data_IF_109398620609
#
_entry.id   IF_109398620609
#
_cell.length_a   1.000
_cell.length_b   1.000
_cell.length_c   1.000
_cell.angle_alpha   90.00
_cell.angle_beta   90.00
_cell.angle_gamma   90.00
#
_symmetry.space_group_name_H-M   'P 1'
#
loop_
_entity.id
_entity.type
_entity.pdbx_description
1 polymer ?
#
# COMPACT_ATOMS: atom_id res chain seq x y z
N UNK A 1 -2.22 2.54 10.36
CA UNK A 1 -2.62 2.07 9.36
C UNK A 1 -1.43 3.03 9.00
N UNK A 2 -1.07 2.56 7.68
CA UNK A 2 -0.26 2.50 6.84
C UNK A 2 -0.98 2.87 5.40
N UNK A 3 -0.19 3.82 4.58
CA UNK A 3 -0.87 5.01 3.28
C UNK A 3 0.34 5.23 2.31
N UNK A 4 0.29 4.05 1.39
CA UNK A 4 1.05 4.67 0.09
C UNK A 4 0.22 5.77 -0.67
N UNK A 5 0.90 6.65 -1.19
CA UNK A 5 0.28 7.32 -2.42
C UNK A 5 1.04 7.18 -3.57
N UNK A 6 0.15 6.83 -4.47
CA UNK A 6 0.61 6.56 -5.80
C UNK A 6 0.09 7.36 -6.82
N UNK A 7 1.20 7.76 -7.93
CA UNK A 7 1.03 7.84 -9.44
C UNK A 7 0.97 7.09 -10.21
N UNK A 8 0.45 7.45 -11.39
CA UNK A 8 0.80 6.59 -12.57
C UNK A 8 0.92 7.85 -13.47
N UNK A 9 1.93 7.85 -14.40
CA UNK A 9 2.28 9.07 -14.87
C UNK A 9 2.23 8.75 -16.10
N UNK A 10 1.75 7.86 -16.41
CA UNK A 10 1.29 6.74 -18.17
C UNK A 10 -0.14 6.66 -18.16
N UNK A 11 -1.02 6.70 -19.02
CA UNK A 11 -2.32 6.33 -19.56
C UNK A 11 -2.21 5.00 -19.69
N UNK A 12 -0.97 3.70 -19.26
CA UNK A 12 -0.95 2.30 -19.63
C UNK A 12 -1.74 1.55 -18.73
N UNK A 13 -2.57 1.76 -17.81
CA UNK A 13 -3.27 1.01 -17.03
C UNK A 13 -4.08 0.02 -17.99
N UNK A 14 -4.59 -0.89 -17.88
CA UNK A 14 -4.35 -2.16 -16.58
C UNK A 14 -2.82 -2.02 -16.10
N UNK A 15 -1.98 -2.18 -17.18
CA UNK A 15 -0.41 -2.82 -17.21
C UNK A 15 0.23 -1.60 -17.31
N UNK A 16 0.81 -0.77 -16.34
CA UNK A 16 1.59 0.62 -15.64
C UNK A 16 3.19 0.21 -16.22
N UNK A 17 3.76 0.74 -16.60
CA UNK A 17 5.15 0.75 -17.16
C UNK A 17 5.76 1.23 -16.31
N UNK A 18 5.45 2.06 -15.34
CA UNK A 18 5.56 3.13 -14.92
C UNK A 18 5.00 3.27 -13.27
N UNK A 19 5.12 2.99 -11.90
CA UNK A 19 4.61 3.60 -10.91
C UNK A 19 5.31 4.20 -10.18
N UNK A 20 4.42 5.19 -9.36
CA UNK A 20 4.96 6.33 -8.61
C UNK A 20 4.56 6.29 -7.09
N UNK A 21 5.48 5.86 -6.19
CA UNK A 21 5.61 5.89 -5.00
C UNK A 21 6.07 7.18 -4.49
N UNK A 22 4.79 7.74 -4.54
CA UNK A 22 5.18 9.80 -4.43
C UNK A 22 4.98 10.47 -2.71
N UNK A 23 5.15 9.75 -1.66
CA UNK A 23 4.28 9.86 -0.23
C UNK A 23 4.23 8.35 0.03
N UNK A 24 4.54 8.85 1.35
CA UNK A 24 3.85 7.72 2.50
C UNK A 24 3.65 8.15 3.67
N UNK A 25 2.66 7.54 4.47
CA UNK A 25 2.26 7.96 5.72
C UNK A 25 1.93 6.80 6.74
N UNK A 26 1.90 6.48 7.88
CA UNK A 26 2.17 5.86 9.09
C UNK A 26 1.83 6.58 10.08
N UNK A 27 0.71 5.74 11.02
CA UNK A 27 0.68 6.27 12.37
C UNK A 27 -0.60 4.96 12.98
N UNK A 28 -0.68 5.04 14.15
CA UNK A 28 -1.04 4.29 14.99
C UNK A 28 -2.03 4.76 16.14
N UNK A 29 -3.33 4.59 16.45
CA UNK A 29 -4.30 4.93 17.27
C UNK A 29 -5.11 6.19 17.25
N UNK A 30 -5.09 6.54 15.95
CA UNK A 30 -5.52 7.68 14.99
C UNK A 30 -7.26 7.63 14.67
N UNK A 31 -8.03 8.51 14.67
CA UNK A 31 -9.57 8.31 14.41
C UNK A 31 -9.63 8.71 12.71
N UNK A 32 -10.58 8.06 12.72
CA UNK A 32 -11.18 8.47 10.71
C UNK A 32 -10.44 10.11 10.39
N UNK A 33 -11.45 10.86 11.43
CA UNK A 33 -10.89 12.39 10.65
C UNK A 33 -9.74 12.59 11.00
N UNK A 34 -9.09 12.13 11.53
CA UNK A 34 -7.83 12.65 11.77
C UNK A 34 -6.45 12.34 10.44
N UNK A 35 -7.30 11.15 9.90
CA UNK A 35 -6.68 10.41 8.72
C UNK A 35 -7.50 11.63 7.85
N UNK A 36 -8.85 11.68 7.65
CA UNK A 36 -9.08 12.95 6.45
C UNK A 36 -8.54 14.04 6.64
N UNK A 37 -7.86 14.76 7.81
CA UNK A 37 -7.15 15.61 7.64
C UNK A 37 -5.67 15.03 7.02
N UNK A 38 -4.95 14.35 7.75
CA UNK A 38 -3.67 14.12 6.84
C UNK A 38 -3.77 13.60 5.53
N UNK A 39 -4.85 13.24 4.73
CA UNK A 39 -4.89 13.48 3.38
C UNK A 39 -5.17 14.74 2.78
N UNK A 40 -5.74 15.17 3.62
CA UNK A 40 -6.30 16.53 2.89
C UNK A 40 -5.09 17.81 3.09
N UNK A 41 -3.82 17.94 3.96
CA UNK A 41 -2.72 18.19 4.08
C UNK A 41 -1.40 17.84 3.14
N UNK A 42 -1.71 17.01 2.80
CA UNK A 42 -0.74 16.57 1.41
C UNK A 42 -0.78 17.36 0.20
N UNK A 43 -2.16 17.82 -0.20
CA UNK A 43 -2.55 18.67 -1.07
C UNK A 43 -2.12 18.25 -2.59
N UNK A 44 -2.44 16.56 -2.18
CA UNK A 44 -2.52 16.01 -3.42
C UNK A 44 -4.08 15.82 -4.03
N UNK A 45 -4.59 15.54 -5.78
CA UNK A 45 -5.96 15.76 -5.86
C UNK A 45 -5.88 13.72 -6.12
N UNK A 46 -6.44 13.26 -5.30
CA UNK A 46 -6.43 12.08 -5.41
C UNK A 46 -7.85 11.42 -6.18
N UNK A 47 -7.40 10.10 -7.07
CA UNK A 47 -8.32 9.92 -7.91
C UNK A 47 -9.39 8.83 -6.77
N UNK A 48 -9.05 7.79 -6.30
CA UNK A 48 -9.85 7.00 -5.87
C UNK A 48 -8.41 6.72 -4.19
N UNK A 49 -9.62 5.90 -3.36
CA UNK A 49 -8.53 5.97 -2.37
C UNK A 49 -9.44 3.99 -1.87
N UNK A 50 -8.06 2.95 -2.12
CA UNK A 50 -8.06 1.90 -1.51
C UNK A 50 -7.96 0.88 -0.37
N UNK A 51 -8.44 0.21 0.10
CA UNK A 51 -8.64 -0.13 1.30
C UNK A 51 -8.13 -2.03 1.41
N UNK A 52 -7.98 -3.06 2.43
CA UNK A 52 -7.78 -4.37 2.19
C UNK A 52 -8.87 -4.54 2.66
N UNK A 53 -9.60 -5.89 2.16
CA UNK A 53 -11.15 -6.72 2.63
C UNK A 53 -11.49 -6.33 3.92
N UNK A 54 -10.34 -6.60 5.22
CA UNK A 54 -11.18 -6.64 6.12
C UNK A 54 -11.11 -4.95 7.15
N UNK A 55 -11.71 -4.02 5.90
CA UNK A 55 -11.67 -2.55 6.09
C UNK A 55 -13.85 -2.80 6.62
N UNK A 56 -14.30 -3.97 6.65
CA UNK A 56 -14.97 -3.86 6.88
C UNK A 56 -15.50 -4.53 8.58
N UNK A 57 -14.34 -4.65 9.34
CA UNK A 57 -14.44 -4.68 10.28
C UNK A 57 -15.00 -3.80 11.53
N UNK A 58 -16.09 -3.82 12.29
CA UNK A 58 -16.44 -2.97 12.88
C UNK A 58 -15.76 -3.46 14.54
N UNK A 59 -16.08 -2.68 15.74
CA UNK A 59 -15.79 -2.68 17.11
C UNK A 59 -16.85 -3.68 17.79
N UNK A 60 -16.19 -4.47 18.77
CA UNK A 60 -17.94 -4.91 19.06
C UNK A 60 -18.63 -3.66 19.97
N UNK A 61 -19.79 -3.83 19.60
CA UNK A 61 -20.59 -2.88 20.60
C UNK A 61 -21.16 -1.42 20.28
N UNK A 62 -20.51 -1.36 19.06
CA UNK A 62 -20.75 -0.07 18.36
C UNK A 62 -21.30 -0.40 16.66
N UNK A 63 -22.22 0.81 16.18
CA UNK A 63 -23.09 0.47 15.19
C UNK A 63 -22.15 0.35 13.80
N UNK A 64 -22.13 -0.13 13.06
CA UNK A 64 -21.23 0.04 11.80
C UNK A 64 -19.70 -0.78 11.73
N UNK A 65 -19.03 -0.12 10.84
CA UNK A 65 -17.75 -0.74 10.66
C UNK A 65 -16.62 0.53 9.77
N UNK A 66 -15.53 0.15 9.95
CA UNK A 66 -14.37 0.62 9.55
C UNK A 66 -14.69 1.51 8.05
N UNK A 67 -15.32 0.56 7.74
CA UNK A 67 -15.48 1.25 5.86
C UNK A 67 -16.95 2.81 5.96
N UNK A 68 -17.73 2.41 6.90
CA UNK A 68 -18.42 2.99 7.10
C UNK A 68 -18.33 4.40 7.78
N UNK A 69 -17.46 4.49 8.95
CA UNK A 69 -17.01 5.51 9.65
C UNK A 69 -15.81 6.38 9.25
N UNK A 70 -15.07 5.53 7.82
CA UNK A 70 -14.51 6.07 6.98
C UNK A 70 -14.77 7.16 5.80
N UNK A 71 -16.20 6.54 5.38
CA UNK A 71 -16.35 7.22 4.91
C UNK A 71 -17.51 8.80 5.63
N UNK A 72 -17.50 8.51 6.25
CA UNK A 72 -18.74 9.39 7.69
C UNK A 72 -17.52 10.63 7.54
N UNK A 73 -16.15 10.52 7.67
CA UNK A 73 -14.74 11.05 8.29
C UNK A 73 -14.79 11.54 6.74
N UNK A 74 -15.29 11.55 5.79
CA UNK A 74 -15.27 11.69 4.02
C UNK A 74 -14.18 11.07 3.46
N UNK A 75 -13.78 9.61 4.26
CA UNK A 75 -12.74 8.64 2.91
C UNK A 75 -13.44 8.02 2.49
N UNK A 76 -13.84 7.98 1.22
CA UNK A 76 -14.43 7.01 0.55
C UNK A 76 -13.61 5.67 -0.44
N UNK A 77 -13.48 5.03 0.66
CA UNK A 77 -12.06 3.20 0.45
C UNK A 77 -13.43 2.58 -0.59
N UNK A 78 -12.59 2.26 -1.89
CA UNK A 78 -12.91 1.07 -2.55
C UNK A 78 -12.41 -0.15 -1.78
N UNK A 79 -12.71 -1.20 -0.90
CA UNK A 79 -12.35 -2.43 -0.64
C UNK A 79 -12.10 -3.29 -1.93
N UNK A 80 -10.51 -3.71 -1.58
CA UNK A 80 -9.97 -4.47 -2.15
C UNK A 80 -9.96 -6.15 -1.92
N UNK A 81 -10.84 -6.78 -2.97
CA UNK A 81 -10.96 -8.18 -2.89
C UNK A 81 -9.60 -8.94 -2.44
N UNK A 82 -9.34 -9.75 -1.04
CA UNK A 82 -8.54 -10.56 -0.92
C UNK A 82 -7.87 -11.38 -1.95
N UNK A 83 -6.70 -11.77 -2.08
CA UNK A 83 -5.91 -13.08 -3.45
C UNK A 83 -6.22 -14.05 -2.25
N UNK A 84 -6.38 -15.38 -3.44
CA UNK A 84 -6.23 -16.35 -2.66
C UNK A 84 -5.58 -17.24 -1.62
N UNK A 85 -4.16 -16.52 -1.84
CA UNK A 85 -3.27 -16.61 -1.17
C UNK A 85 -2.31 -15.17 -0.55
N UNK A 86 -1.59 -15.09 0.46
CA UNK A 86 -0.53 -14.16 0.60
C UNK A 86 0.51 -14.70 -0.43
N UNK A 87 1.10 -15.70 -0.65
CA UNK A 87 2.27 -16.26 -1.69
C UNK A 87 1.99 -15.68 -2.73
N UNK A 88 0.65 -15.95 -3.38
CA UNK A 88 0.29 -15.12 -4.72
C UNK A 88 0.52 -13.58 -4.57
N UNK A 89 0.24 -13.17 -3.46
CA UNK A 89 -0.05 -11.56 -3.37
C UNK A 89 1.58 -10.84 -4.33
N UNK A 90 2.14 -11.42 -2.49
CA UNK A 90 4.00 -11.31 -2.55
C UNK A 90 4.33 -11.87 -4.06
N UNK A 91 3.97 -12.41 -5.29
CA UNK A 91 4.61 -13.05 -6.34
C UNK A 91 3.86 -11.58 -7.10
N UNK A 92 2.70 -11.29 -6.98
CA UNK A 92 2.43 -10.17 -7.66
C UNK A 92 3.61 -8.56 -7.75
N UNK A 93 3.60 -8.78 -6.51
CA UNK A 93 4.53 -7.52 -5.33
C UNK A 93 5.73 -7.81 -6.35
N UNK A 94 6.41 -8.57 -6.40
CA UNK A 94 7.65 -9.20 -6.85
C UNK A 94 7.75 -8.57 -8.51
N UNK A 95 6.91 -9.31 -9.45
CA UNK A 95 6.39 -8.62 -10.38
C UNK A 95 6.30 -6.83 -10.91
N UNK A 96 5.40 -6.31 -10.19
CA UNK A 96 5.40 -4.97 -10.13
C UNK A 96 7.22 -4.25 -9.93
N UNK A 97 7.87 -4.78 -8.62
CA UNK A 97 9.07 -4.01 -8.65
C UNK A 97 9.92 -3.38 -8.92
N UNK A 98 10.13 -3.91 -10.41
CA UNK A 98 10.83 -3.02 -11.51
C UNK A 98 10.05 -1.98 -12.32
N UNK A 99 8.79 -1.74 -12.13
CA UNK A 99 8.42 -0.70 -12.51
C UNK A 99 7.77 0.65 -11.29
N UNK A 100 8.13 0.35 -9.98
CA UNK A 100 8.03 1.25 -9.19
C UNK A 100 9.23 2.18 -9.13
N UNK A 101 8.89 3.69 -8.77
CA UNK A 101 10.08 4.27 -8.40
C UNK A 101 9.71 5.17 -7.34
N UNK A 102 10.76 5.38 -6.43
CA UNK A 102 10.27 5.88 -5.66
C UNK A 102 10.32 7.42 -4.83
N UNK A 103 9.59 8.28 -4.13
CA UNK A 103 10.08 9.47 -4.11
C UNK A 103 11.09 9.61 -2.42
N UNK A 104 11.85 10.69 -2.26
CA UNK A 104 12.71 10.86 -0.87
C UNK A 104 12.22 10.48 0.03
N UNK A 105 10.40 10.84 0.20
CA UNK A 105 9.51 10.76 1.72
C UNK A 105 9.61 9.13 1.56
N UNK A 106 9.77 8.65 0.91
CA UNK A 106 9.40 6.94 1.27
C UNK A 106 10.45 6.33 1.51
N UNK A 107 11.60 6.54 1.72
CA UNK A 107 12.61 5.93 2.21
C UNK A 107 12.36 5.20 3.11
N UNK A 108 12.47 5.82 4.76
CA UNK A 108 11.83 4.92 5.84
C UNK A 108 11.31 3.90 5.40
N UNK A 109 10.10 4.10 4.45
CA UNK A 109 8.96 2.87 4.30
C UNK A 109 9.81 2.10 3.28
N UNK A 110 10.77 2.18 2.33
CA UNK A 110 10.82 1.47 1.41
C UNK A 110 12.02 0.59 2.30
N UNK A 111 12.48 0.75 2.88
CA UNK A 111 13.80 0.02 4.16
C UNK A 111 13.57 -0.64 4.95
N UNK A 112 12.06 -0.54 5.15
CA UNK A 112 11.38 -1.61 6.44
C UNK A 112 10.47 -2.74 5.33
N UNK A 113 9.94 -2.07 3.91
CA UNK A 113 9.92 -2.95 2.75
C UNK A 113 10.37 -3.95 2.27
N UNK A 114 12.00 -3.30 2.10
CA UNK A 114 12.79 -4.46 2.21
C UNK A 114 13.56 -5.25 2.81
N UNK A 115 13.27 -4.73 4.45
CA UNK A 115 13.72 -5.55 5.49
C UNK A 115 12.39 -6.97 5.95
N UNK A 116 11.40 -6.85 5.01
CA UNK A 116 10.24 -7.81 4.96
C UNK A 116 10.53 -9.57 4.24
N UNK A 117 10.45 -10.33 5.38
CA UNK A 117 11.19 -11.64 5.01
C UNK A 117 10.60 -12.95 6.01
N UNK A 118 11.28 -14.00 5.00
CA UNK A 118 10.26 -14.79 5.40
C UNK A 118 10.49 -15.27 6.97
N UNK A 119 9.44 -15.76 7.42
CA UNK A 119 9.84 -16.27 8.93
C UNK A 119 10.35 -17.01 9.36
N UNK A 120 11.18 -17.42 10.05
CA UNK A 120 12.12 -18.62 10.17
C UNK A 120 12.18 -19.17 11.58
N UNK A 121 12.20 -20.58 11.82
CA UNK A 121 12.10 -21.43 12.60
C UNK A 121 13.46 -21.21 13.77
N UNK A 122 13.37 -21.87 14.84
CA UNK A 122 14.45 -22.02 15.79
C UNK A 122 16.28 -22.41 14.85
N UNK A 123 15.77 -23.43 14.63
CA UNK A 123 16.91 -23.70 13.56
C UNK A 123 17.58 -23.09 11.83
N UNK A 124 16.82 -22.02 11.96
CA UNK A 124 16.57 -20.89 10.97
C UNK A 124 16.16 -21.49 9.82
N UNK A 125 15.50 -22.43 9.50
CA UNK A 125 14.94 -22.71 8.46
C UNK A 125 12.94 -21.38 7.56
N UNK A 126 13.04 -21.41 6.58
CA UNK A 126 12.06 -20.84 5.94
C UNK A 126 10.90 -21.56 6.54
N UNK A 127 9.38 -20.74 6.92
CA UNK A 127 8.60 -21.53 7.13
C UNK A 127 7.13 -21.00 6.09
N UNK A 128 7.35 -21.23 4.81
CA UNK A 128 6.66 -20.14 3.91
C UNK A 128 5.71 -19.52 4.00
N UNK A 129 5.98 -19.01 5.33
CA UNK A 129 4.64 -17.65 5.83
C UNK A 129 5.55 -16.35 5.73
N UNK A 130 4.79 -15.25 5.74
CA UNK A 130 5.87 -13.91 6.29
C UNK A 130 6.18 -13.77 7.61
N UNK A 131 7.06 -13.53 7.92
CA UNK A 131 7.49 -12.43 9.46
C UNK A 131 6.84 -11.67 9.90
N UNK A 132 5.27 -11.14 11.11
CA UNK A 132 4.69 -10.75 11.28
C UNK A 132 5.35 -9.98 12.20
N UNK A 133 6.37 -9.43 12.39
CA UNK A 133 6.53 -7.64 12.87
C UNK A 133 5.68 -7.23 12.67
N UNK A 134 5.19 -6.23 13.71
CA UNK A 134 4.14 -5.23 13.37
C UNK A 134 3.86 -4.05 12.61
N UNK A 135 5.35 -3.85 12.78
CA UNK A 135 5.80 -2.48 12.19
C UNK A 135 5.73 -2.51 10.29
N UNK A 136 6.76 -3.74 10.29
CA UNK A 136 6.96 -4.10 8.59
C UNK A 136 5.64 -4.68 7.91
N UNK A 137 5.28 -5.44 8.59
CA UNK A 137 3.71 -6.14 8.21
C UNK A 137 2.78 -5.00 7.48
N UNK A 138 2.80 -3.84 8.31
CA UNK A 138 1.53 -2.43 7.90
C UNK A 138 2.05 -2.11 6.85
N UNK A 139 3.24 -1.84 6.53
CA UNK A 139 3.83 -1.26 4.95
C UNK A 139 3.81 -2.31 4.09
N UNK A 140 4.06 -3.38 4.27
CA UNK A 140 3.98 -4.86 3.25
C UNK A 140 2.35 -5.01 2.85
N UNK A 141 1.65 -5.17 3.94
CA UNK A 141 -0.01 -5.11 3.56
C UNK A 141 -0.69 -4.29 2.85
N UNK A 142 -0.13 -2.82 2.92
CA UNK A 142 -0.51 -1.48 1.93
C UNK A 142 -0.19 -1.85 0.89
N UNK A 143 1.19 -2.17 0.43
CA UNK A 143 2.27 -1.75 -0.80
C UNK A 143 0.93 -2.71 -1.29
N UNK A 144 0.77 -4.39 -1.03
CA UNK A 144 -0.12 -5.30 -1.06
C UNK A 144 -1.19 -5.15 -1.92
N UNK A 145 -1.74 -4.45 -0.81
CA UNK A 145 -3.63 -3.60 -1.27
C UNK A 145 -3.46 -3.03 -2.59
N UNK A 146 -2.59 -1.82 -2.85
CA UNK A 146 -2.12 -1.42 -4.04
C UNK A 146 -1.93 -2.54 -5.29
N UNK A 147 -1.16 -3.39 -5.14
CA UNK A 147 -0.86 -4.15 -6.24
C UNK A 147 -1.90 -5.63 -6.87
N UNK A 148 -3.02 -5.66 -5.58
CA UNK A 148 -4.09 -6.44 -5.35
C UNK A 148 -4.81 -5.54 -5.95
N UNK A 149 -5.01 -4.38 -6.07
CA UNK A 149 -6.26 -3.51 -6.86
C UNK A 149 -5.90 -3.59 -8.42
N UNK A 150 -4.65 -2.98 -8.39
CA UNK A 150 -3.96 -3.40 -10.36
C UNK A 150 -4.38 -4.33 -10.62
N UNK A 151 -3.72 -5.72 -10.01
CA UNK A 151 -4.04 -7.13 -10.71
C UNK A 151 -5.92 -6.97 -11.16
N UNK A 152 -6.43 -6.53 -10.54
CA UNK A 152 -8.11 -6.57 -10.60
C UNK A 152 -8.77 -5.31 -11.13
N UNK A 153 -7.56 -4.52 -12.19
CA UNK A 153 -7.96 -3.65 -12.88
C UNK A 153 -9.03 -2.41 -12.62
N UNK A 154 -8.78 -2.85 -11.46
CA UNK A 154 -10.10 -1.61 -10.62
C UNK A 154 -9.33 0.05 -10.19
N UNK A 155 -8.02 -0.16 -10.55
CA UNK A 155 -7.15 1.55 -10.03
C UNK A 155 -8.36 2.10 -10.96
N UNK A 156 -8.40 3.38 -10.95
CA UNK A 156 -8.86 4.49 -11.58
C UNK A 156 -8.25 5.82 -11.28
N UNK A 157 -7.09 6.00 -12.34
CA UNK A 157 -6.54 7.59 -11.15
C UNK A 157 -7.10 8.81 -11.92
N UNK A 158 -7.26 10.15 -11.17
CA UNK A 158 -8.00 11.11 -12.17
C UNK A 158 -6.38 11.57 -12.89
N UNK A 159 -7.23 12.17 -14.11
CA UNK A 159 -6.39 12.53 -15.07
C UNK A 159 -5.46 14.71 -15.15
N UNK A 160 -5.72 14.67 -14.04
CA UNK A 160 -5.03 15.59 -13.53
C UNK A 160 -3.63 15.17 -12.63
N UNK A 161 -2.67 15.57 -13.56
CA UNK A 161 -1.53 15.24 -12.85
C UNK A 161 -0.83 16.00 -11.97
N UNK A 162 0.03 16.50 -11.29
CA UNK A 162 1.23 17.07 -10.89
C UNK A 162 2.23 16.38 -10.92
N UNK A 163 3.22 17.29 -11.54
CA UNK A 163 4.68 16.88 -12.23
C UNK A 163 5.80 17.46 -11.48
N UNK A 164 5.75 17.96 -10.15
CA UNK A 164 6.52 18.59 -9.52
C UNK A 164 7.60 17.88 -8.39
N UNK A 165 7.38 16.14 -8.81
CA UNK A 165 7.90 15.14 -7.83
C UNK A 165 9.46 15.20 -8.62
N UNK A 166 10.18 15.04 -7.40
CA UNK A 166 11.99 14.03 -7.85
C UNK A 166 12.04 12.82 -7.52
N UNK A 167 12.92 12.31 -8.33
CA UNK A 167 12.78 10.68 -7.85
C UNK A 167 14.50 10.08 -7.97
N UNK A 168 14.08 9.24 -6.96
CA UNK A 168 15.66 8.41 -6.72
C UNK A 168 15.41 7.30 -7.42
N UNK A 169 16.95 6.75 -7.81
CA UNK A 169 17.10 5.31 -8.26
C UNK A 169 16.67 3.87 -7.37
N UNK A 170 15.63 2.94 -8.26
CA UNK A 170 15.16 2.40 -7.23
C UNK A 170 16.41 1.15 -6.64
N UNK A 171 16.70 1.13 -5.38
CA UNK A 171 17.75 0.62 -4.85
C UNK A 171 17.28 -1.20 -5.42
N UNK A 172 18.34 -1.88 -5.30
CA UNK A 172 18.16 -3.89 -5.32
C UNK A 172 18.48 -3.73 -4.25
N UNK A 173 17.55 -4.75 -3.44
CA UNK A 173 17.42 -5.07 -2.12
C UNK A 173 17.69 -6.34 -2.43
N UNK A 174 17.48 -7.41 -1.38
CA UNK A 174 18.11 -8.44 -1.25
C UNK A 174 17.07 -9.71 0.14
N UNK A 175 15.88 -9.39 0.14
CA UNK A 175 14.70 -9.49 0.65
C UNK A 175 13.55 -10.51 -0.45
N UNK A 176 12.03 -10.31 -0.18
CA UNK A 176 10.81 -11.12 -0.86
C UNK A 176 10.52 -10.72 -1.95
N UNK A 177 10.72 -8.82 -2.24
CA UNK A 177 10.88 -8.38 -3.16
C UNK A 177 11.73 -8.26 -4.15
N UNK A 178 12.42 -8.75 -3.87
CA UNK A 178 14.26 -8.89 -5.20
C UNK A 178 13.40 -9.75 -6.67
N UNK A 179 13.72 -8.78 -7.66
CA UNK A 179 13.11 -9.84 -8.99
C UNK A 179 15.05 -9.98 -9.57
#
# INVERSE_FOLDING_TARGET
MAVWFVQFPKDDLPKPKQINMIDFHESVGKQWADYARILNSKGFMYGNHYAPWDIHKGIAGLDGNNLQWAKDAGIDFQPVKRSGSVMEAIELCRRLWRFLHFAPKCSDALDRLASYHEKTNRDGFGMGVPDHTLEESNVADSYRTMVEALARNIVRPRNMMRDDFSWFECPKFDGYFDG
#
